data_IF_475474024680
#
_entry.id   IF_475474024680
#
_cell.length_a   1.000
_cell.length_b   1.000
_cell.length_c   1.000
_cell.angle_alpha   90.00
_cell.angle_beta   90.00
_cell.angle_gamma   90.00
#
_symmetry.space_group_name_H-M   'P 1'
#
loop_
_entity.id
_entity.type
_entity.pdbx_description
1 polymer ?
#
# COMPACT_ATOMS: atom_id res chain seq x y z
N UNK A 1 40.65 31.08 -41.74
CA UNK A 1 39.23 30.21 -41.39
C UNK A 1 38.76 29.82 -40.41
N UNK A 2 38.27 30.11 -39.84
CA UNK A 2 37.51 29.06 -38.61
C UNK A 2 36.49 28.37 -38.31
N UNK A 3 36.30 26.96 -38.53
CA UNK A 3 35.04 26.19 -38.86
C UNK A 3 33.76 26.60 -37.54
N UNK A 4 32.70 26.57 -37.95
CA UNK A 4 32.21 27.09 -36.48
C UNK A 4 30.48 25.64 -36.69
N UNK A 5 30.78 24.74 -36.05
CA UNK A 5 30.43 24.19 -35.72
C UNK A 5 28.85 24.27 -34.63
N UNK A 6 28.06 24.58 -35.65
CA UNK A 6 26.77 24.64 -34.59
C UNK A 6 26.53 23.30 -33.86
N UNK A 7 26.16 23.15 -32.35
CA UNK A 7 26.18 22.28 -31.77
C UNK A 7 24.29 22.77 -31.26
N UNK A 8 23.61 22.12 -32.03
CA UNK A 8 22.05 22.18 -31.84
C UNK A 8 21.86 21.35 -30.94
N UNK A 9 21.36 21.85 -29.51
CA UNK A 9 20.57 21.60 -28.29
C UNK A 9 19.15 21.24 -28.76
N UNK A 10 18.88 20.20 -29.07
CA UNK A 10 17.56 19.69 -29.09
C UNK A 10 16.95 19.88 -27.48
N UNK A 11 16.10 21.13 -27.51
CA UNK A 11 15.30 21.21 -26.18
C UNK A 11 14.59 20.05 -26.64
N UNK A 12 14.49 19.09 -25.51
CA UNK A 12 13.40 17.92 -25.17
C UNK A 12 12.85 18.69 -24.25
N UNK A 13 11.57 19.32 -25.23
CA UNK A 13 10.03 19.76 -24.20
C UNK A 13 9.48 18.45 -23.36
N UNK A 14 9.95 18.69 -21.78
CA UNK A 14 9.51 17.80 -21.07
C UNK A 14 7.56 17.88 -21.05
N UNK A 15 6.67 17.47 -21.46
CA UNK A 15 5.58 17.70 -21.77
C UNK A 15 5.29 17.66 -19.91
N UNK A 16 4.71 18.64 -19.12
CA UNK A 16 4.53 18.58 -17.61
C UNK A 16 3.01 17.74 -17.54
N UNK A 17 3.15 16.25 -16.69
CA UNK A 17 1.90 16.01 -16.15
C UNK A 17 1.68 16.40 -15.21
N UNK A 18 0.69 17.13 -14.58
CA UNK A 18 0.63 17.82 -12.73
C UNK A 18 -0.47 16.91 -12.31
N UNK A 19 -0.41 16.46 -11.51
CA UNK A 19 -1.43 15.70 -10.84
C UNK A 19 -2.67 17.06 -10.31
N UNK A 20 -3.63 17.01 -11.17
CA UNK A 20 -4.59 18.04 -10.79
C UNK A 20 -5.98 16.95 -9.71
N UNK A 21 -5.54 17.64 -8.15
CA UNK A 21 -6.92 17.10 -7.71
C UNK A 21 -8.06 18.07 -8.11
N UNK A 22 -9.13 17.44 -8.47
CA UNK A 22 -10.27 18.59 -8.26
C UNK A 22 -11.09 17.29 -7.35
N UNK A 23 -11.13 18.42 -5.84
CA UNK A 23 -12.11 17.71 -5.30
C UNK A 23 -13.29 18.73 -5.53
N UNK A 24 -14.30 18.03 -6.16
CA UNK A 24 -15.31 18.53 -5.84
C UNK A 24 -16.15 17.44 -5.25
N UNK A 25 -17.12 18.01 -3.74
CA UNK A 25 -17.46 17.72 -3.11
C UNK A 25 -18.91 17.62 -3.75
N UNK A 26 -19.24 16.74 -3.81
CA UNK A 26 -21.12 16.83 -4.29
C UNK A 26 -22.07 15.64 -2.88
N UNK A 27 -22.54 16.67 -2.11
CA UNK A 27 -23.53 16.32 -1.59
C UNK A 27 -24.89 16.18 -2.25
N UNK A 28 -25.56 14.96 -2.26
CA UNK A 28 -26.79 14.76 -3.01
C UNK A 28 -27.52 14.15 -2.05
N UNK A 29 -28.29 14.56 -1.30
CA UNK A 29 -29.45 13.89 -0.35
C UNK A 29 -30.88 14.04 -1.49
N UNK A 30 -31.17 12.47 -1.13
CA UNK A 30 -31.68 12.04 -2.36
C UNK A 30 -32.80 11.09 -1.62
N UNK A 31 -33.86 11.42 -0.81
CA UNK A 31 -34.96 10.53 -0.10
C UNK A 31 -36.07 9.82 -1.56
N UNK A 32 -36.09 9.49 -1.04
CA UNK A 32 -37.47 7.92 -1.80
C UNK A 32 -37.65 6.62 -1.35
N UNK A 33 -38.74 6.64 -0.52
CA UNK A 33 -39.81 5.92 0.19
C UNK A 33 -40.36 4.98 -1.03
N UNK A 34 -39.95 3.39 -0.55
CA UNK A 34 -41.02 2.55 -1.74
C UNK A 34 -41.21 1.22 -0.47
N UNK A 35 -42.68 1.18 -0.13
CA UNK A 35 -43.08 0.28 0.75
C UNK A 35 -43.92 -0.98 -0.46
N UNK A 36 -43.08 -2.28 -0.13
CA UNK A 36 -44.04 -3.60 0.08
C UNK A 36 -43.62 -4.82 0.39
N UNK A 37 -43.61 -5.20 0.86
CA UNK A 37 -44.87 -6.42 1.29
C UNK A 37 -43.82 -7.44 1.15
N UNK A 38 -43.70 -8.44 2.24
CA UNK A 38 -43.78 -9.61 2.88
C UNK A 38 -44.03 -10.85 1.56
N UNK A 39 -43.14 -11.73 1.67
CA UNK A 39 -43.65 -13.30 1.70
C UNK A 39 -42.41 -14.09 2.90
N UNK A 40 -43.24 -14.78 3.79
CA UNK A 40 -43.14 -15.58 4.75
C UNK A 40 -42.26 -16.72 4.01
N UNK A 41 -41.34 -17.11 4.98
CA UNK A 41 -41.16 -18.79 4.54
C UNK A 41 -39.62 -19.30 5.35
N UNK A 42 -39.99 -19.47 6.27
CA UNK A 42 -38.89 -19.55 7.35
C UNK A 42 -38.80 -21.28 6.93
N UNK A 43 -37.09 -21.83 6.56
CA UNK A 43 -36.95 -22.98 6.91
C UNK A 43 -36.74 -23.37 7.75
N UNK A 44 -37.43 -24.29 9.18
CA UNK A 44 -37.03 -24.97 9.93
C UNK A 44 -35.62 -25.41 10.54
N UNK A 45 -35.26 -25.33 12.05
CA UNK A 45 -33.98 -25.80 12.35
C UNK A 45 -34.29 -27.39 12.42
N UNK A 46 -33.11 -27.69 12.06
CA UNK A 46 -32.70 -29.49 12.43
C UNK A 46 -32.50 -29.66 14.15
N UNK A 47 -33.45 -30.36 14.74
CA UNK A 47 -33.28 -30.47 16.19
C UNK A 47 -32.49 -31.29 16.77
N UNK A 48 -31.58 -31.32 17.71
CA UNK A 48 -30.90 -32.08 18.19
C UNK A 48 -31.37 -32.93 18.43
N UNK A 49 -30.36 -34.29 18.21
CA UNK A 49 -30.31 -35.86 18.54
C UNK A 49 -29.91 -35.94 19.85
N UNK A 50 -30.91 -37.26 20.65
CA UNK A 50 -30.50 -36.78 22.04
C UNK A 50 -29.19 -37.82 22.43
N UNK A 51 -28.85 -37.55 23.46
CA UNK A 51 -27.73 -37.67 24.21
C UNK A 51 -27.34 -39.25 24.66
N UNK A 52 -26.72 -39.86 23.92
CA UNK A 52 -26.47 -41.50 24.50
C UNK A 52 -25.64 -41.34 26.00
N UNK A 53 -26.55 -42.52 26.64
CA UNK A 53 -26.24 -42.21 28.18
C UNK A 53 -24.38 -42.71 28.46
N UNK A 54 -24.22 -42.33 29.41
CA UNK A 54 -22.42 -42.91 29.36
C UNK A 54 -22.49 -44.49 30.14
N UNK A 55 -22.16 -45.20 29.64
CA UNK A 55 -21.45 -46.46 30.02
C UNK A 55 -20.62 -46.75 31.08
N UNK A 56 -21.30 -46.78 32.11
CA UNK A 56 -20.32 -46.97 33.39
C UNK A 56 -18.98 -47.70 32.99
N UNK A 57 -18.14 -47.79 33.36
CA UNK A 57 -17.19 -49.01 33.26
C UNK A 57 -16.09 -48.89 34.67
N UNK A 58 -15.84 -50.19 35.35
CA UNK A 58 -15.71 -50.30 36.57
C UNK A 58 -13.83 -49.57 36.45
N UNK A 59 -13.49 -48.40 37.38
CA UNK A 59 -12.55 -48.26 37.36
C UNK A 59 -11.32 -49.10 37.97
N UNK A 60 -10.68 -49.43 37.61
CA UNK A 60 -9.24 -50.47 37.82
C UNK A 60 -8.60 -49.97 38.46
N UNK A 61 -8.41 -49.25 39.69
CA UNK A 61 -7.58 -48.93 40.94
C UNK A 61 -6.19 -49.69 40.95
N UNK A 62 -5.08 -49.40 39.96
CA UNK A 62 -3.75 -49.89 40.43
C UNK A 62 -2.95 -49.32 41.21
N UNK A 63 -2.84 -49.40 42.44
CA UNK A 63 -2.08 -48.79 43.64
C UNK A 63 -0.79 -48.88 43.69
N UNK A 64 -0.34 -47.61 43.32
CA UNK A 64 1.30 -47.49 44.21
C UNK A 64 2.47 -47.26 42.64
N UNK A 65 1.79 -46.74 41.36
CA UNK A 65 3.52 -45.95 41.16
C UNK A 65 3.53 -44.62 41.64
N UNK A 66 5.06 -44.42 42.08
CA UNK A 66 5.10 -42.72 41.89
C UNK A 66 5.14 -41.44 41.09
N UNK A 67 3.96 -40.98 41.04
CA UNK A 67 3.71 -40.01 39.74
C UNK A 67 5.39 -38.84 39.67
N UNK A 68 6.17 -39.62 38.32
CA UNK A 68 7.17 -39.19 38.07
C UNK A 68 6.67 -37.49 37.64
N UNK A 69 7.79 -36.78 38.07
CA UNK A 69 7.07 -35.08 38.08
C UNK A 69 7.76 -34.28 36.74
N UNK A 70 6.30 -33.66 35.96
CA UNK A 70 6.60 -33.35 34.51
C UNK A 70 8.11 -33.03 34.14
N UNK A 71 8.49 -33.41 32.80
CA UNK A 71 9.80 -33.72 32.76
C UNK A 71 9.53 -32.26 32.18
N UNK A 72 10.78 -30.67 32.55
CA UNK A 72 10.31 -29.20 32.17
C UNK A 72 9.97 -29.45 30.16
N UNK A 73 9.29 -28.97 29.61
CA UNK A 73 9.38 -28.71 28.23
C UNK A 73 10.07 -28.28 27.49
N UNK A 74 10.60 -29.14 26.86
CA UNK A 74 12.42 -28.25 26.09
C UNK A 74 11.20 -27.34 25.43
N UNK A 75 12.12 -26.18 25.67
CA UNK A 75 11.54 -24.98 24.93
C UNK A 75 11.98 -25.56 23.13
N UNK A 76 11.07 -24.72 22.46
CA UNK A 76 10.74 -24.85 20.77
C UNK A 76 11.78 -24.42 20.57
N UNK A 77 12.51 -24.85 19.63
CA UNK A 77 13.91 -24.78 18.73
C UNK A 77 12.99 -22.79 18.22
N UNK A 78 13.68 -21.78 19.20
CA UNK A 78 12.96 -20.57 18.65
C UNK A 78 13.57 -20.23 17.12
N UNK A 79 12.20 -19.92 16.84
CA UNK A 79 12.25 -19.17 15.36
C UNK A 79 12.96 -18.39 15.61
N UNK A 80 13.92 -17.56 15.21
CA UNK A 80 14.47 -16.64 15.48
C UNK A 80 13.69 -15.56 13.77
N UNK A 81 13.31 -14.62 14.13
CA UNK A 81 12.46 -14.00 13.72
C UNK A 81 13.84 -13.70 12.78
N UNK A 82 13.71 -14.41 10.92
CA UNK A 82 15.03 -13.21 10.27
C UNK A 82 15.66 -11.73 10.12
N UNK A 83 16.61 -11.69 10.07
CA UNK A 83 17.09 -10.21 9.79
C UNK A 83 16.09 -8.96 9.10
N UNK A 84 15.76 -7.85 9.94
CA UNK A 84 15.09 -7.28 8.61
C UNK A 84 16.19 -6.93 7.41
N UNK A 85 15.16 -6.87 6.18
CA UNK A 85 15.85 -6.78 5.19
C UNK A 85 16.66 -5.49 5.14
N UNK A 86 17.95 -5.17 4.43
CA UNK A 86 18.89 -4.35 3.84
C UNK A 86 18.66 -3.74 2.81
N UNK A 87 18.11 -2.41 2.50
CA UNK A 87 18.51 -2.17 0.94
C UNK A 87 19.02 -0.87 0.78
N UNK A 88 19.37 -1.03 -0.44
CA UNK A 88 20.84 0.12 -0.74
C UNK A 88 20.03 1.12 -1.17
N UNK A 89 20.78 2.24 -0.75
CA UNK A 89 20.39 3.71 -1.03
C UNK A 89 20.45 3.92 -2.32
N UNK A 90 19.54 3.80 -3.14
CA UNK A 90 19.57 3.46 -4.44
C UNK A 90 18.00 3.44 -5.72
N UNK A 91 17.80 3.41 -6.44
CA UNK A 91 16.39 3.99 -7.07
C UNK A 91 15.70 2.18 -6.79
N UNK A 92 16.80 0.96 -6.95
CA UNK A 92 16.27 -0.44 -6.68
C UNK A 92 15.85 -0.35 -5.52
N UNK A 93 16.94 0.29 -4.44
CA UNK A 93 16.39 -0.30 -2.75
C UNK A 93 15.10 0.17 -2.42
N UNK A 94 15.19 1.99 -2.90
CA UNK A 94 14.00 2.79 -2.77
C UNK A 94 12.59 1.90 -3.05
N UNK A 95 12.66 1.31 -4.10
CA UNK A 95 11.47 0.55 -4.74
C UNK A 95 10.96 -0.70 -3.70
N UNK A 96 12.28 -1.24 -3.82
CA UNK A 96 11.84 -2.99 -3.11
C UNK A 96 11.58 -2.52 -1.56
N UNK A 97 11.92 -0.95 -0.84
CA UNK A 97 11.54 -1.02 0.18
C UNK A 97 10.21 -0.32 0.68
N UNK A 98 9.81 0.64 -0.48
CA UNK A 98 8.18 1.14 -0.53
C UNK A 98 7.61 -0.22 -0.88
N UNK A 99 7.84 -1.49 -1.77
CA UNK A 99 7.01 -2.42 -2.15
C UNK A 99 6.37 -3.11 -0.56
N UNK A 100 7.97 -2.90 -0.14
CA UNK A 100 7.51 -3.97 1.42
C UNK A 100 6.55 -3.69 2.54
N UNK A 101 6.57 -2.10 2.40
CA UNK A 101 5.98 -1.58 3.37
C UNK A 101 4.84 -1.66 2.77
N UNK A 102 3.80 -1.49 1.28
CA UNK A 102 3.09 -1.39 0.76
C UNK A 102 2.06 -2.57 1.00
N UNK A 103 3.01 -3.80 0.68
CA UNK A 103 2.96 -5.19 0.84
C UNK A 103 1.62 -4.85 2.95
N UNK A 104 2.65 -4.46 3.35
CA UNK A 104 2.23 -4.49 4.76
C UNK A 104 0.91 -3.70 4.91
N UNK A 105 0.98 -2.29 4.07
CA UNK A 105 -0.60 -1.44 4.33
C UNK A 105 -1.54 -2.30 2.91
N UNK A 106 -1.63 -3.14 2.35
CA UNK A 106 -2.44 -3.62 1.59
C UNK A 106 -2.65 -2.48 0.34
N UNK A 107 -1.69 -1.52 0.05
CA UNK A 107 -1.49 -0.89 -1.17
C UNK A 107 -0.65 -1.41 -2.49
N UNK A 108 -1.26 -1.49 -3.41
CA UNK A 108 -1.40 -2.56 -4.49
C UNK A 108 -0.36 -2.15 -5.48
N UNK A 109 0.75 -2.41 -5.97
CA UNK A 109 1.29 -2.36 -7.19
C UNK A 109 2.94 -2.88 -7.48
N UNK A 110 3.70 -3.14 -8.26
CA UNK A 110 4.68 -3.74 -8.90
C UNK A 110 5.88 -2.85 -8.70
N UNK A 111 7.01 -3.37 -9.26
CA UNK A 111 8.53 -2.87 -9.89
C UNK A 111 8.10 -2.61 -10.37
N UNK A 112 7.75 -2.71 -11.64
CA UNK A 112 7.65 -2.10 -12.87
C UNK A 112 6.83 -1.40 -13.09
N UNK A 113 5.37 -1.26 -12.66
CA UNK A 113 4.72 0.02 -12.33
C UNK A 113 4.88 1.12 -11.45
N UNK A 114 5.66 1.03 -11.01
CA UNK A 114 6.73 2.06 -9.63
C UNK A 114 7.08 2.61 -11.20
N UNK A 115 8.30 1.45 -10.99
CA UNK A 115 9.43 2.28 -11.84
C UNK A 115 9.35 2.98 -13.62
N UNK A 116 8.80 2.43 -14.26
CA UNK A 116 8.70 3.00 -15.25
C UNK A 116 7.29 4.28 -15.41
N UNK A 117 6.57 4.80 -13.99
CA UNK A 117 6.29 5.91 -13.61
C UNK A 117 7.21 6.72 -13.16
N UNK A 118 7.88 6.53 -12.24
CA UNK A 118 9.58 7.25 -11.37
C UNK A 118 10.11 8.17 -12.97
N UNK A 119 10.52 6.63 -13.70
CA UNK A 119 11.41 7.09 -14.85
C UNK A 119 10.78 8.46 -15.82
N UNK A 120 9.38 8.58 -15.66
CA UNK A 120 8.33 9.49 -16.74
C UNK A 120 8.60 10.74 -15.73
N UNK A 121 8.19 10.65 -14.69
CA UNK A 121 7.95 11.96 -13.68
C UNK A 121 9.13 12.57 -13.23
N UNK A 122 10.60 11.82 -13.47
CA UNK A 122 11.82 12.85 -12.26
C UNK A 122 12.52 11.89 -13.12
N UNK A 123 13.05 11.12 -14.20
CA UNK A 123 13.80 10.44 -14.65
C UNK A 123 14.40 9.40 -13.29
N UNK A 124 13.85 9.28 -12.55
CA UNK A 124 14.64 8.83 -10.96
C UNK A 124 15.44 9.44 -10.16
N UNK A 125 14.97 11.11 -10.16
CA UNK A 125 15.71 12.07 -9.10
C UNK A 125 14.80 12.47 -7.76
N UNK A 126 15.25 11.84 -6.91
CA UNK A 126 14.91 12.01 -5.37
C UNK A 126 14.48 13.56 -5.17
N UNK A 127 15.10 14.58 -5.74
CA UNK A 127 15.14 16.09 -5.88
C UNK A 127 14.76 16.70 -6.79
N UNK A 128 13.77 15.84 -8.04
CA UNK A 128 13.09 16.86 -9.04
C UNK A 128 11.96 17.79 -8.44
N UNK A 129 12.04 18.77 -8.84
CA UNK A 129 10.85 19.34 -8.40
C UNK A 129 10.09 19.97 -9.60
N UNK A 130 8.76 20.53 -9.97
CA UNK A 130 8.19 21.23 -11.05
C UNK A 130 7.92 22.53 -10.25
N UNK A 131 8.28 23.68 -11.23
CA UNK A 131 8.24 24.73 -10.70
C UNK A 131 7.30 25.85 -12.11
N UNK A 132 7.01 25.11 -12.48
CA UNK A 132 5.94 25.62 -14.40
C UNK A 132 4.80 25.58 -14.78
N UNK A 133 4.12 24.72 -13.75
CA UNK A 133 2.92 23.74 -14.21
C UNK A 133 1.86 25.11 -13.09
N UNK A 134 0.75 24.44 -13.35
CA UNK A 134 -0.46 25.30 -12.49
C UNK A 134 -0.34 24.98 -11.20
N UNK A 135 -0.01 23.70 -10.70
CA UNK A 135 -0.03 23.44 -9.28
C UNK A 135 1.18 24.45 -8.62
N UNK A 136 2.34 24.60 -9.41
CA UNK A 136 3.33 25.58 -9.06
C UNK A 136 2.86 26.92 -8.69
N UNK A 137 2.19 27.27 -9.59
CA UNK A 137 1.06 28.40 -9.73
C UNK A 137 0.48 28.71 -8.37
N UNK A 138 -0.19 27.82 -7.93
CA UNK A 138 -0.97 28.13 -6.88
C UNK A 138 -0.24 27.37 -5.42
N UNK A 139 1.22 27.55 -5.59
CA UNK A 139 2.10 27.49 -4.49
C UNK A 139 2.21 25.53 -4.02
N UNK A 140 1.73 25.20 -4.88
CA UNK A 140 2.24 23.66 -4.26
C UNK A 140 2.81 22.79 -5.24
N UNK A 141 3.75 23.20 -5.37
CA UNK A 141 4.80 22.40 -6.45
C UNK A 141 4.76 21.18 -6.35
N UNK A 142 4.94 20.21 -7.66
CA UNK A 142 5.23 18.37 -7.61
C UNK A 142 7.03 18.18 -7.52
N UNK A 143 6.88 17.42 -6.43
CA UNK A 143 8.00 17.12 -5.70
C UNK A 143 8.27 15.49 -5.73
N UNK A 144 9.91 15.36 -5.77
CA UNK A 144 10.52 13.97 -5.52
C UNK A 144 10.09 12.68 -6.97
N UNK A 145 10.30 11.59 -6.60
CA UNK A 145 10.06 10.72 -7.80
C UNK A 145 9.35 10.63 -8.54
N UNK A 146 8.00 10.85 -7.65
CA UNK A 146 6.79 10.37 -8.75
C UNK A 146 5.95 11.71 -8.67
N UNK A 147 6.97 13.00 -8.33
CA UNK A 147 5.49 14.08 -8.64
C UNK A 147 4.85 14.80 -7.71
N UNK A 148 4.87 14.46 -6.40
CA UNK A 148 3.44 14.98 -5.71
C UNK A 148 3.56 15.77 -5.31
N UNK A 149 2.47 16.20 -5.05
CA UNK A 149 2.04 18.00 -4.40
C UNK A 149 2.09 17.46 -2.64
N UNK A 150 2.04 18.61 -1.78
CA UNK A 150 2.22 18.56 -0.61
C UNK A 150 0.97 18.53 0.18
N UNK A 151 -0.29 18.28 -0.80
CA UNK A 151 -1.48 18.22 0.09
C UNK A 151 -1.77 16.68 -0.20
N UNK A 152 -1.46 16.39 -1.51
CA UNK A 152 -1.17 14.71 -1.83
C UNK A 152 -0.58 13.77 -0.81
N UNK A 153 0.54 14.60 -0.85
CA UNK A 153 1.37 13.81 0.51
C UNK A 153 0.69 13.62 1.69
N UNK A 154 0.24 15.10 2.20
CA UNK A 154 -0.23 14.60 3.65
C UNK A 154 -1.35 13.80 3.72
N UNK A 155 -2.42 13.84 2.88
CA UNK A 155 -3.30 13.22 2.76
C UNK A 155 -3.14 11.35 2.76
N UNK A 156 -2.39 11.21 1.66
CA UNK A 156 -1.92 9.79 1.62
C UNK A 156 -0.52 9.69 2.26
N UNK A 157 0.04 9.87 3.09
CA UNK A 157 1.54 9.15 3.66
C UNK A 157 1.27 8.05 4.44
N UNK A 158 1.99 7.44 4.12
CA UNK A 158 1.88 5.78 5.37
C UNK A 158 2.47 5.63 6.18
N UNK A 159 2.33 5.12 7.12
CA UNK A 159 2.74 4.51 8.71
C UNK A 159 3.87 4.15 8.16
N UNK A 160 4.96 4.17 9.21
CA UNK A 160 6.32 3.57 9.34
C UNK A 160 7.10 4.03 8.02
N UNK A 161 6.99 5.09 7.01
CA UNK A 161 7.35 5.98 6.46
C UNK A 161 8.10 7.29 7.07
N UNK A 162 9.46 8.05 6.53
CA UNK A 162 9.60 9.55 6.96
C UNK A 162 8.29 10.31 6.85
N UNK A 163 8.14 11.43 7.70
CA UNK A 163 7.12 12.38 7.15
C UNK A 163 7.71 13.51 6.03
N UNK A 164 8.19 13.02 5.10
CA UNK A 164 9.21 14.17 4.36
C UNK A 164 8.87 13.87 3.08
N UNK A 165 8.12 14.89 2.28
CA UNK A 165 7.80 14.31 0.81
C UNK A 165 9.17 14.29 -0.06
N UNK A 166 10.32 14.69 0.56
CA UNK A 166 11.32 14.27 -0.09
C UNK A 166 12.45 13.44 -0.06
N UNK A 167 12.10 12.45 1.17
CA UNK A 167 12.04 11.11 1.31
C UNK A 167 11.85 9.82 0.20
N UNK A 168 12.44 8.74 -0.49
CA UNK A 168 12.82 8.41 -1.21
C UNK A 168 11.58 7.57 -1.47
N UNK A 169 11.33 6.66 -0.29
CA UNK A 169 10.44 5.54 -0.10
C UNK A 169 9.17 6.19 0.46
N UNK A 170 8.95 7.40 1.00
CA UNK A 170 7.76 8.17 1.38
C UNK A 170 7.00 8.76 0.19
N UNK A 171 7.81 9.39 -0.32
CA UNK A 171 7.32 9.65 -1.94
C UNK A 171 6.57 8.46 -2.47
N UNK A 172 7.37 7.67 -2.75
CA UNK A 172 6.98 6.18 -3.86
C UNK A 172 5.64 5.52 -2.94
N UNK A 173 5.69 5.88 -1.35
CA UNK A 173 4.59 4.72 -0.99
C UNK A 173 3.32 6.22 -0.85
N UNK A 174 3.43 7.43 -0.39
CA UNK A 174 2.43 8.19 -0.26
C UNK A 174 1.50 8.23 -2.16
N UNK A 175 2.67 8.49 -3.02
CA UNK A 175 1.97 8.59 -4.95
C UNK A 175 1.38 6.99 -4.93
N UNK A 176 1.72 5.99 -4.52
CA UNK A 176 1.03 4.71 -4.76
C UNK A 176 -0.59 4.34 -4.20
N UNK A 177 0.07 4.90 -3.00
CA UNK A 177 -1.32 5.09 -1.63
C UNK A 177 -2.32 5.88 -2.77
N UNK A 178 -2.28 6.78 -2.86
CA UNK A 178 -2.72 7.95 -3.72
C UNK A 178 -3.34 6.99 -5.16
N UNK A 179 -2.41 6.22 -5.87
CA UNK A 179 -3.10 5.52 -7.35
C UNK A 179 -3.82 4.78 -6.89
N UNK A 180 -3.55 3.81 -6.15
CA UNK A 180 -4.34 2.88 -5.28
C UNK A 180 -5.50 3.22 -5.16
N UNK A 181 -6.21 4.51 -4.36
CA UNK A 181 -7.39 4.91 -4.42
C UNK A 181 -7.88 5.52 -5.72
N UNK A 182 -7.25 5.97 -6.57
CA UNK A 182 -7.76 6.47 -7.44
C UNK A 182 -8.18 5.79 -8.75
N UNK A 183 -6.88 5.04 -9.07
CA UNK A 183 -6.96 4.07 -10.02
C UNK A 183 -6.89 2.58 -9.90
N UNK A 184 -6.96 2.50 -8.65
CA UNK A 184 -6.77 0.97 -8.30
C UNK A 184 -5.48 0.40 -8.03
N UNK A 185 -4.34 1.09 -9.10
CA UNK A 185 -3.15 0.70 -8.34
C UNK A 185 -2.24 1.59 -9.26
N UNK A 186 -0.85 1.77 -9.32
CA UNK A 186 0.35 2.36 -9.89
C UNK A 186 0.18 1.90 -10.65
N UNK A 187 0.04 0.59 -11.12
CA UNK A 187 0.17 -0.48 -12.66
C UNK A 187 -0.45 0.02 -13.68
N UNK A 188 -1.75 0.90 -13.08
CA UNK A 188 -2.91 1.55 -14.45
C UNK A 188 -2.38 2.91 -14.62
N UNK A 189 -1.67 3.27 -13.96
CA UNK A 189 -1.30 4.65 -14.41
C UNK A 189 -0.11 4.75 -15.71
N UNK A 190 -0.66 4.51 -17.11
CA UNK A 190 -0.04 4.47 -18.38
C UNK A 190 0.28 5.81 -19.08
N UNK A 191 -0.23 6.90 -18.55
CA UNK A 191 -0.36 8.42 -19.01
C UNK A 191 0.12 9.20 -18.47
N UNK A 192 0.88 10.61 -18.68
CA UNK A 192 0.98 11.65 -18.34
C UNK A 192 -0.55 12.16 -17.40
N UNK A 193 -0.46 12.39 -16.19
CA UNK A 193 -1.60 13.17 -15.58
C UNK A 193 -2.21 14.21 -16.45
#
# INVERSE_FOLDING_TARGET
MPDARHSVFRHLSFRNGAFVVAALGMIAVGASSGVASADDSVPSAPQPVAAAAPIDAPAFALPGLPELPPLPALPAPGFLPAPPPVYEDNLDGWIRQSLDIMRAHNIPGSYEGIHRNIMRESGGNPRAINLSDSNAAKGTPSKGLLQVIDPTFNAYHVDGTAFDIWDPVANITAACNYAAHRYGSMDNVNGAY
#
